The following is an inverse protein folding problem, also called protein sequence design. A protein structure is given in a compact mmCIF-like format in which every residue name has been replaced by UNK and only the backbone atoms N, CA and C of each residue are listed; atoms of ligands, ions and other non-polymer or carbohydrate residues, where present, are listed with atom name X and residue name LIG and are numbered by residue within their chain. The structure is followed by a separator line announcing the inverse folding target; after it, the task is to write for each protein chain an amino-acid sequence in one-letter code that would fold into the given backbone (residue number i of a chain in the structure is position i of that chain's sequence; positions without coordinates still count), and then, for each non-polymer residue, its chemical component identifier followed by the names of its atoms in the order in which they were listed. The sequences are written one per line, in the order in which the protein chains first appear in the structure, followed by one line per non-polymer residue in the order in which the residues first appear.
data_IF_742260638402
#
_entry.id   IF_742260638402
#
_cell.length_a   1.000
_cell.length_b   1.000
_cell.length_c   1.000
_cell.angle_alpha   90.00
_cell.angle_beta   90.00
_cell.angle_gamma   90.00
#
_symmetry.space_group_name_H-M   'P 1'
#
loop_
_entity.id
_entity.type
_entity.pdbx_description
1 polymer ?
#
# COMPACT_ATOMS: atom_id res chain seq x y z
N UNK A 1 8.06 43.64 57.13
CA UNK A 1 7.06 43.12 55.86
C UNK A 1 8.12 41.81 57.05
N UNK A 2 6.54 40.40 57.10
CA UNK A 2 7.08 39.16 57.44
C UNK A 2 7.57 38.09 57.33
N UNK A 3 8.76 37.47 57.83
CA UNK A 3 9.00 36.63 56.85
C UNK A 3 8.11 35.28 55.84
N UNK A 4 6.91 35.54 56.45
CA UNK A 4 5.63 34.73 56.60
C UNK A 4 5.54 34.66 54.96
N UNK A 5 4.90 36.11 55.10
CA UNK A 5 4.05 37.07 53.57
C UNK A 5 5.17 36.49 52.30
N UNK A 6 6.28 36.41 52.38
CA UNK A 6 7.55 36.84 52.05
C UNK A 6 7.07 34.98 51.29
N UNK A 7 7.62 33.57 51.88
CA UNK A 7 7.14 32.94 51.75
C UNK A 7 5.88 32.66 50.82
N UNK A 8 4.85 32.81 51.23
CA UNK A 8 3.30 32.75 50.88
C UNK A 8 3.33 33.44 49.23
N UNK A 9 4.05 34.50 48.97
CA UNK A 9 3.74 34.95 47.60
C UNK A 9 4.94 34.41 46.62
N UNK A 10 6.15 33.54 47.18
CA UNK A 10 6.86 33.02 46.59
C UNK A 10 6.46 31.71 46.30
N UNK A 11 5.47 30.89 47.07
CA UNK A 11 5.06 29.74 47.12
C UNK A 11 4.18 29.98 45.51
N UNK A 12 3.00 31.00 45.89
CA UNK A 12 2.06 31.46 44.69
C UNK A 12 2.70 31.38 43.23
N UNK A 13 3.88 32.16 43.09
CA UNK A 13 4.35 32.11 41.90
C UNK A 13 5.52 30.48 41.40
N UNK A 14 5.77 30.27 42.22
CA UNK A 14 6.94 28.67 41.88
C UNK A 14 6.17 27.68 41.70
N UNK A 15 4.73 27.15 42.82
CA UNK A 15 3.85 26.59 42.59
C UNK A 15 3.25 26.24 41.43
N UNK A 16 2.99 27.19 40.28
CA UNK A 16 2.66 27.05 38.86
C UNK A 16 3.70 26.83 37.63
N UNK A 17 4.77 27.41 38.40
CA UNK A 17 5.74 26.99 37.36
C UNK A 17 6.34 25.58 37.46
N UNK A 18 6.57 25.17 38.61
CA UNK A 18 6.87 23.68 39.00
C UNK A 18 5.82 22.90 38.54
N UNK A 19 4.40 23.01 38.83
CA UNK A 19 3.93 22.37 38.12
C UNK A 19 3.54 22.49 36.50
N UNK A 20 3.60 23.38 35.75
CA UNK A 20 3.33 23.57 34.57
C UNK A 20 4.67 22.54 33.52
N UNK A 21 6.13 22.94 34.26
CA UNK A 21 7.42 22.50 34.39
C UNK A 21 7.34 20.79 34.26
N UNK A 22 6.55 20.27 35.05
CA UNK A 22 6.23 19.06 35.52
C UNK A 22 5.50 18.44 34.23
N UNK A 23 4.45 18.66 34.45
CA UNK A 23 3.10 18.52 33.00
C UNK A 23 4.02 18.28 31.93
N UNK A 24 4.74 19.55 31.26
CA UNK A 24 5.43 19.25 30.02
C UNK A 24 6.53 18.48 29.96
N UNK A 25 7.13 17.88 31.06
CA UNK A 25 8.16 17.05 30.45
C UNK A 25 7.39 15.35 31.35
N UNK A 26 6.58 15.38 31.61
CA UNK A 26 5.61 14.46 31.48
C UNK A 26 5.05 13.98 30.23
N UNK A 27 4.31 14.91 29.33
CA UNK A 27 3.31 14.79 27.97
C UNK A 27 4.82 14.55 27.05
N UNK A 28 5.78 15.33 27.02
CA UNK A 28 7.08 14.75 25.92
C UNK A 28 7.59 13.51 26.20
N UNK A 29 7.40 13.01 27.31
CA UNK A 29 7.01 11.40 27.57
C UNK A 29 6.09 10.50 26.79
N UNK A 30 4.96 10.98 27.27
CA UNK A 30 4.02 10.20 26.59
C UNK A 30 4.18 10.38 24.84
N UNK A 31 3.83 11.41 24.54
CA UNK A 31 3.92 12.05 23.22
C UNK A 31 5.17 10.90 22.47
N UNK A 32 6.19 10.74 23.11
CA UNK A 32 7.40 9.80 22.19
C UNK A 32 6.94 8.28 22.45
N UNK A 33 6.11 7.76 23.18
CA UNK A 33 5.49 6.08 23.70
C UNK A 33 4.56 6.52 22.92
N UNK A 34 3.73 7.68 22.15
CA UNK A 34 2.01 7.29 21.16
C UNK A 34 2.62 7.23 19.70
N UNK A 35 3.82 8.45 19.37
CA UNK A 35 4.37 8.07 18.48
C UNK A 35 4.66 6.59 17.69
N UNK A 36 5.62 6.25 19.15
CA UNK A 36 6.62 4.60 18.31
C UNK A 36 5.15 3.35 18.46
N UNK A 37 4.01 3.92 19.55
CA UNK A 37 2.96 3.03 19.15
C UNK A 37 1.98 3.04 17.78
N UNK A 38 2.15 4.46 17.54
CA UNK A 38 1.55 4.51 16.42
C UNK A 38 2.14 3.95 15.17
N UNK A 39 3.51 3.90 15.36
CA UNK A 39 4.23 3.35 14.34
C UNK A 39 3.92 1.82 14.32
N UNK A 40 4.28 0.99 15.50
CA UNK A 40 4.37 -0.36 15.59
C UNK A 40 2.30 -0.52 15.10
N UNK A 41 1.59 0.30 15.55
CA UNK A 41 -0.19 -0.19 15.12
C UNK A 41 -0.18 -0.33 13.78
N UNK A 42 0.36 0.81 12.70
CA UNK A 42 0.59 0.96 11.26
C UNK A 42 0.94 -0.17 10.56
N UNK A 43 2.00 -0.63 11.24
CA UNK A 43 2.92 -1.97 10.88
C UNK A 43 2.02 -3.25 11.06
N UNK A 44 1.64 -3.71 12.25
CA UNK A 44 1.02 -4.92 12.84
C UNK A 44 -0.42 -4.37 11.59
N UNK A 45 -1.18 -3.66 11.37
CA UNK A 45 -2.20 -3.62 10.66
C UNK A 45 -2.35 -3.43 9.06
N UNK A 46 -0.98 -3.13 8.61
CA UNK A 46 -0.59 -3.29 7.29
C UNK A 46 0.52 -4.71 6.91
N UNK A 47 0.84 -5.38 7.69
CA UNK A 47 1.78 -6.52 7.69
C UNK A 47 1.29 -7.40 7.17
N UNK A 48 0.45 -7.38 6.36
CA UNK A 48 -0.26 -8.06 5.19
C UNK A 48 -0.38 -7.71 3.62
N UNK A 49 -0.42 -6.59 4.18
CA UNK A 49 -0.25 -5.46 2.83
C UNK A 49 1.18 -4.78 2.77
N UNK A 50 2.05 -5.25 2.83
CA UNK A 50 3.55 -4.67 2.80
C UNK A 50 3.67 -3.81 1.88
N UNK A 51 2.76 -3.37 0.68
CA UNK A 51 3.75 -2.59 -0.69
C UNK A 51 2.53 -1.49 -0.30
N UNK A 52 1.58 -1.36 1.00
CA UNK A 52 0.52 -0.13 1.17
C UNK A 52 1.79 1.16 1.50
N UNK A 53 1.28 2.39 1.02
CA UNK A 53 1.57 3.39 1.31
C UNK A 53 2.02 3.81 2.78
N UNK A 54 1.08 3.18 3.73
CA UNK A 54 1.04 3.64 5.09
C UNK A 54 2.05 2.37 5.74
N UNK A 55 2.32 1.27 5.16
CA UNK A 55 3.16 0.17 5.77
C UNK A 55 4.68 0.69 5.53
N UNK A 56 5.07 1.09 4.23
CA UNK A 56 6.31 2.03 3.63
C UNK A 56 7.05 3.09 4.64
N UNK A 57 5.73 4.14 4.94
CA UNK A 57 5.73 5.65 5.25
C UNK A 57 6.41 5.14 7.04
N UNK A 58 5.24 4.07 7.93
CA UNK A 58 5.63 3.46 9.12
C UNK A 58 7.34 3.16 8.80
N UNK A 59 7.00 2.31 7.98
CA UNK A 59 8.81 1.45 8.09
C UNK A 59 10.16 2.42 7.92
N UNK A 60 9.31 3.75 7.10
CA UNK A 60 10.77 4.79 7.24
C UNK A 60 10.59 5.46 8.09
N UNK A 61 9.94 5.65 8.61
CA UNK A 61 9.88 6.49 10.02
C UNK A 61 10.09 5.50 11.42
N UNK A 62 10.50 4.76 10.96
CA UNK A 62 10.88 3.54 12.79
C UNK A 62 12.36 3.76 12.62
N UNK A 63 13.18 4.04 11.69
CA UNK A 63 14.83 4.63 11.57
C UNK A 63 14.59 5.85 12.43
N UNK A 64 14.24 7.17 12.31
CA UNK A 64 14.02 7.79 13.02
C UNK A 64 13.49 8.22 14.98
N UNK A 65 12.35 7.11 14.99
CA UNK A 65 11.72 7.00 16.13
C UNK A 65 12.63 6.26 17.26
N UNK A 66 13.08 4.83 16.37
CA UNK A 66 13.80 4.64 16.98
C UNK A 66 15.28 4.17 17.34
N UNK A 67 16.04 5.52 16.77
CA UNK A 67 17.39 5.83 16.56
C UNK A 67 17.90 4.87 18.20
N UNK A 68 17.92 5.19 19.21
CA UNK A 68 18.43 4.66 20.14
C UNK A 68 18.15 3.14 20.42
N UNK A 69 17.19 2.56 20.14
CA UNK A 69 17.02 1.18 20.21
C UNK A 69 17.80 0.61 19.04
N UNK A 70 19.12 -0.11 19.43
CA UNK A 70 19.60 -1.06 18.74
C UNK A 70 19.02 -1.90 17.81
N UNK A 71 18.34 -2.77 18.69
CA UNK A 71 18.10 -4.04 18.56
C UNK A 71 16.84 -3.76 17.34
N UNK A 72 16.07 -2.72 17.69
CA UNK A 72 15.11 -2.64 16.45
C UNK A 72 15.51 -2.28 14.83
N UNK A 73 16.56 -1.62 15.29
CA UNK A 73 17.15 -0.92 14.12
C UNK A 73 18.29 -1.57 13.23
N UNK A 74 18.54 -2.56 14.10
CA UNK A 74 19.38 -4.08 13.34
C UNK A 74 18.42 -4.69 12.98
N UNK A 75 17.27 -5.17 13.59
CA UNK A 75 16.29 -5.92 12.67
C UNK A 75 15.49 -5.15 11.59
N UNK A 76 15.52 -4.05 11.71
CA UNK A 76 14.74 -3.14 10.64
C UNK A 76 15.78 -3.21 9.53
N UNK A 77 17.21 -3.03 9.42
CA UNK A 77 18.21 -2.94 8.51
C UNK A 77 18.33 -4.20 7.73
N UNK A 78 17.94 -5.23 8.85
CA UNK A 78 17.86 -7.08 8.38
C UNK A 78 16.55 -7.10 7.17
N UNK A 79 15.61 -6.49 7.69
CA UNK A 79 14.37 -6.46 7.31
C UNK A 79 14.59 -6.04 5.70
N UNK A 80 15.38 -4.78 5.50
CA UNK A 80 15.13 -3.83 4.31
C UNK A 80 16.28 -4.15 3.33
N UNK A 81 16.79 -4.59 4.21
CA UNK A 81 18.40 -5.47 2.92
C UNK A 81 17.66 -6.61 2.35
N UNK A 82 16.63 -7.61 2.89
CA UNK A 82 16.07 -8.30 2.22
C UNK A 82 14.70 -8.13 0.87
N UNK A 83 14.22 -6.92 1.54
CA UNK A 83 13.45 -6.00 0.32
C UNK A 83 13.89 -5.57 -0.60
N UNK A 84 15.41 -5.11 -0.46
CA UNK A 84 15.92 -4.39 -1.63
C UNK A 84 16.51 -5.66 -2.51
N UNK A 85 16.63 -6.82 -2.11
CA UNK A 85 16.87 -7.72 -3.27
C UNK A 85 15.68 -7.80 -4.27
N UNK A 86 15.95 -8.08 -5.21
CA UNK A 86 15.21 -8.29 -6.54
C UNK A 86 14.19 -9.72 -6.18
N UNK A 87 12.70 -10.17 -6.46
CA UNK A 87 11.88 -11.40 -6.37
C UNK A 87 12.79 -12.65 -7.57
N UNK A 88 12.37 -13.63 -7.15
CA UNK A 88 13.12 -14.26 -8.42
C UNK A 88 12.45 -14.83 -9.26
N UNK A 89 12.25 -15.14 -10.70
CA UNK A 89 11.49 -14.89 -11.80
C UNK A 89 10.41 -15.61 -11.39
N UNK A 90 9.09 -15.36 -11.84
CA UNK A 90 8.02 -16.07 -11.14
C UNK A 90 7.95 -17.75 -11.96
N UNK A 91 8.76 -17.77 -12.60
CA UNK A 91 8.48 -19.37 -12.81
C UNK A 91 8.79 -20.27 -12.04
N UNK A 92 9.66 -19.55 -10.78
CA UNK A 92 10.30 -20.58 -9.69
C UNK A 92 9.28 -20.26 -8.62
N UNK A 93 8.43 -20.66 -8.16
CA UNK A 93 7.15 -20.71 -7.67
C UNK A 93 7.70 -21.02 -6.53
N UNK A 94 8.53 -21.64 -6.21
CA UNK A 94 9.13 -21.88 -4.52
C UNK A 94 9.92 -21.14 -3.90
N UNK A 95 10.39 -20.96 -5.00
CA UNK A 95 11.54 -19.56 -4.44
C UNK A 95 11.04 -18.41 -4.33
N UNK A 96 9.90 -18.31 -5.04
CA UNK A 96 9.06 -17.13 -4.79
C UNK A 96 8.30 -17.24 -3.85
N UNK A 97 7.89 -18.38 -3.15
CA UNK A 97 7.00 -18.62 -1.74
C UNK A 97 8.05 -18.57 -0.23
N UNK A 98 9.17 -19.44 -0.66
CA UNK A 98 10.73 -19.43 -0.07
C UNK A 98 11.01 -17.64 0.72
N UNK A 99 10.95 -17.15 -0.13
CA UNK A 99 11.12 -15.07 0.25
C UNK A 99 10.18 -14.69 0.88
N UNK A 100 8.87 -14.99 0.48
CA UNK A 100 7.63 -14.36 1.10
C UNK A 100 7.57 -14.84 2.19
N UNK A 101 8.36 -16.52 2.71
CA UNK A 101 8.26 -16.57 4.28
C UNK A 101 9.19 -15.85 4.87
N UNK A 102 10.18 -15.49 4.26
CA UNK A 102 11.59 -15.47 4.93
C UNK A 102 11.16 -13.82 5.26
N UNK A 103 10.76 -13.00 4.22
CA UNK A 103 10.21 -11.91 4.67
C UNK A 103 8.70 -11.57 5.92
N UNK A 104 8.08 -12.32 5.79
CA UNK A 104 7.20 -12.64 7.09
C UNK A 104 8.03 -12.74 8.23
N UNK A 105 9.23 -13.52 8.34
CA UNK A 105 9.82 -13.47 9.79
C UNK A 105 10.62 -12.66 9.97
N UNK A 106 11.22 -11.83 9.26
CA UNK A 106 12.03 -10.76 9.05
C UNK A 106 11.39 -9.63 9.66
N UNK A 107 9.68 -9.19 9.63
CA UNK A 107 8.76 -8.63 9.74
C UNK A 107 8.36 -8.69 11.21
N UNK A 108 8.11 -9.92 11.32
CA UNK A 108 7.67 -10.56 12.97
C UNK A 108 8.66 -10.33 14.00
N UNK A 109 10.54 -10.28 13.26
CA UNK A 109 11.32 -10.05 14.40
C UNK A 109 11.40 -8.81 14.57
N UNK A 110 10.94 -7.66 13.56
CA UNK A 110 10.95 -6.49 13.49
C UNK A 110 9.41 -5.92 14.73
N UNK A 111 8.70 -6.62 14.25
CA UNK A 111 7.85 -6.03 14.83
C UNK A 111 7.37 -6.41 16.60
N UNK A 112 8.83 -7.92 16.81
CA UNK A 112 8.92 -8.26 17.91
C UNK A 112 9.42 -7.19 19.01
N UNK A 113 10.94 -6.92 18.18
CA UNK A 113 11.45 -6.00 18.88
C UNK A 113 11.23 -4.29 19.70
N UNK A 114 9.90 -3.66 18.51
CA UNK A 114 9.41 -2.94 18.70
C UNK A 114 8.54 -3.13 19.89
N UNK A 115 7.49 -4.39 20.04
CA UNK A 115 7.11 -4.50 20.95
C UNK A 115 7.65 -4.32 22.52
N UNK A 116 9.09 -4.78 22.89
CA UNK A 116 9.88 -5.30 23.63
C UNK A 116 9.85 -3.53 24.27
N UNK A 117 10.34 -2.72 23.17
CA UNK A 117 10.51 -1.41 23.30
C UNK A 117 9.08 -0.66 24.23
N UNK A 118 8.19 -1.14 23.51
CA UNK A 118 6.96 -0.27 23.75
C UNK A 118 6.36 -1.23 25.41
N UNK A 119 6.95 -2.40 25.58
CA UNK A 119 6.18 -2.86 26.92
C UNK A 119 5.31 -3.89 26.92
N UNK A 120 4.78 -4.26 25.28
CA UNK A 120 3.80 -5.21 25.02
C UNK A 120 4.40 -6.61 25.03
N UNK A 121 3.41 -7.07 26.25
CA UNK A 121 3.31 -8.84 26.08
C UNK A 121 2.44 -9.39 24.75
N UNK A 122 3.40 -9.50 23.94
CA UNK A 122 3.33 -10.53 22.69
C UNK A 122 4.17 -11.61 22.67
N UNK A 123 3.25 -12.77 22.84
CA UNK A 123 4.15 -14.23 21.99
C UNK A 123 4.35 -13.95 20.36
N UNK A 124 5.89 -14.28 19.70
CA UNK A 124 5.95 -14.33 18.34
C UNK A 124 5.04 -15.22 17.60
N UNK A 125 3.70 -16.68 18.54
CA UNK A 125 2.92 -17.33 17.54
C UNK A 125 1.87 -16.29 17.30
N UNK A 126 1.55 -15.63 18.24
CA UNK A 126 0.43 -13.94 18.39
C UNK A 126 0.10 -13.61 17.03
N UNK A 127 1.72 -12.83 16.45
CA UNK A 127 1.85 -12.26 15.79
C UNK A 127 2.08 -13.02 14.40
N UNK A 128 2.28 -13.67 14.40
CA UNK A 128 1.97 -14.74 12.90
C UNK A 128 0.88 -15.03 12.62
N UNK A 129 0.29 -15.84 13.78
CA UNK A 129 -1.27 -16.54 13.35
C UNK A 129 -2.35 -15.79 12.94
N UNK A 130 -2.15 -14.86 13.95
CA UNK A 130 -3.19 -13.47 14.04
C UNK A 130 -3.83 -12.67 13.45
N UNK A 131 -3.05 -12.96 11.79
CA UNK A 131 -3.36 -11.98 10.72
C UNK A 131 -4.25 -12.22 9.36
N UNK A 132 -5.64 -11.73 10.55
CA UNK A 132 -7.16 -11.31 9.49
C UNK A 132 -6.25 -10.86 8.29
N UNK A 133 -6.92 -11.83 7.09
CA UNK A 133 -6.42 -10.96 5.75
C UNK A 133 -7.49 -11.63 4.91
N UNK A 134 -8.71 -11.00 4.35
CA UNK A 134 -10.48 -11.45 4.05
C UNK A 134 -9.42 -11.42 2.72
N UNK A 135 -9.91 -12.86 1.77
CA UNK A 135 -9.94 -13.02 0.77
C UNK A 135 -9.85 -11.87 -0.83
N UNK A 136 -10.95 -11.18 -0.38
CA UNK A 136 -11.37 -10.34 -1.27
C UNK A 136 -10.52 -8.67 -1.06
N UNK A 137 -9.61 -8.73 -0.35
CA UNK A 137 -8.34 -7.87 0.15
C UNK A 137 -7.22 -7.92 -0.97
N UNK A 138 -6.73 -9.63 -1.31
CA UNK A 138 -6.23 -9.85 -2.10
C UNK A 138 -6.72 -10.16 -3.42
N UNK A 139 -7.66 -10.41 -4.19
CA UNK A 139 -8.84 -10.09 -4.90
C UNK A 139 -8.89 -9.03 -5.84
N UNK A 140 -8.99 -7.70 -4.92
CA UNK A 140 -8.89 -6.50 -5.02
C UNK A 140 -7.81 -5.91 -5.67
N UNK A 141 -6.46 -6.24 -4.35
CA UNK A 141 -5.10 -6.09 -4.89
C UNK A 141 -4.53 -6.54 -6.35
N UNK A 142 -5.07 -8.17 -6.75
CA UNK A 142 -4.51 -8.60 -7.73
C UNK A 142 -5.76 -7.58 -9.25
N UNK A 143 -6.48 -7.60 -8.62
CA UNK A 143 -7.38 -6.91 -10.16
C UNK A 143 -6.90 -5.65 -10.40
N UNK A 144 -6.88 -5.41 -9.84
CA UNK A 144 -6.03 -3.67 -9.55
C UNK A 144 -4.64 -3.75 -9.95
N UNK A 145 -3.82 -4.39 -9.93
CA UNK A 145 -2.78 -4.65 -10.48
C UNK A 145 -2.55 -4.99 -11.66
N UNK A 146 -3.59 -5.94 -12.23
CA UNK A 146 -3.63 -6.16 -13.41
C UNK A 146 -4.63 -5.30 -14.74
N UNK A 147 -5.79 -4.48 -13.88
CA UNK A 147 -6.30 -3.41 -14.51
C UNK A 147 -5.30 -2.12 -14.80
N UNK A 148 -4.35 -1.69 -14.02
CA UNK A 148 -3.27 -0.91 -14.00
C UNK A 148 -2.51 -1.42 -15.31
N UNK A 149 -1.55 -2.72 -14.98
CA UNK A 149 -1.31 -2.69 -15.96
C UNK A 149 -1.64 -2.83 -17.64
N UNK A 150 -2.98 -3.29 -17.55
CA UNK A 150 -3.76 -3.29 -18.94
C UNK A 150 -3.77 -1.75 -19.24
N UNK A 151 -4.06 -0.63 -18.57
CA UNK A 151 -4.64 0.38 -18.89
C UNK A 151 -2.86 0.89 -19.58
N UNK A 152 -1.94 0.78 -19.00
CA UNK A 152 -0.90 1.14 -19.39
C UNK A 152 -0.23 0.49 -21.13
N UNK A 153 -0.61 -0.77 -21.19
CA UNK A 153 -0.39 -1.53 -22.25
C UNK A 153 -1.16 -0.87 -23.01
N UNK A 154 -2.63 -0.39 -23.19
CA UNK A 154 -3.47 0.40 -23.52
C UNK A 154 -2.95 1.45 -24.28
N UNK A 155 -2.35 2.73 -23.17
CA UNK A 155 -2.14 3.74 -23.40
C UNK A 155 -1.17 3.76 -24.20
N UNK A 156 0.05 2.73 -23.96
CA UNK A 156 1.07 3.27 -24.44
C UNK A 156 1.42 2.39 -25.96
N UNK A 157 0.35 2.01 -26.41
CA UNK A 157 -0.26 1.02 -27.52
C UNK A 157 0.23 -0.02 -28.18
N UNK A 158 1.50 -0.37 -26.46
CA UNK A 158 1.44 -2.24 -27.24
C UNK A 158 0.03 -3.44 -27.05
N UNK A 159 -0.72 -2.27 -26.77
CA UNK A 159 -2.21 -3.70 -27.01
C UNK A 159 -3.31 -2.82 -27.61
N UNK A 160 -4.09 -3.06 -28.59
CA UNK A 160 -5.37 -2.53 -29.14
C UNK A 160 -6.46 -2.93 -28.12
N UNK A 161 -7.42 -2.01 -27.82
CA UNK A 161 -8.97 -2.33 -27.84
C UNK A 161 -9.43 -3.39 -28.44
N UNK A 162 -10.16 -4.65 -28.18
CA UNK A 162 -10.74 -5.58 -29.18
C UNK A 162 -12.21 -4.78 -28.87
N UNK A 163 -12.71 -3.84 -30.00
CA UNK A 163 -14.20 -3.65 -30.05
C UNK A 163 -14.86 -4.57 -31.04
N UNK A 164 -15.83 -5.50 -30.27
CA UNK A 164 -16.67 -6.54 -30.83
C UNK A 164 -17.86 -5.35 -31.43
N UNK A 165 -18.27 -5.11 -32.39
CA UNK A 165 -19.29 -4.33 -33.05
C UNK A 165 -20.40 -5.71 -32.86
N UNK A 166 -21.71 -5.71 -32.33
CA UNK A 166 -22.23 -7.02 -31.97
C UNK A 166 -23.09 -6.68 -33.43
N UNK A 167 -23.44 -7.36 -34.72
CA UNK A 167 -23.45 -6.96 -35.84
C UNK A 167 -25.00 -7.45 -35.40
N UNK A 168 -25.70 -6.38 -36.07
CA UNK A 168 -27.25 -5.73 -36.04
C UNK A 168 -27.61 -6.62 -36.82
N UNK A 169 -28.89 -7.27 -36.32
CA UNK A 169 -29.85 -8.17 -36.86
C UNK A 169 -29.79 -7.48 -38.31
N UNK A 170 -29.87 -8.49 -39.79
CA UNK A 170 -29.82 -7.89 -40.64
C UNK A 170 -31.28 -6.90 -41.44
N UNK A 171 -30.40 -6.02 -41.46
CA UNK A 171 -31.72 -4.62 -41.85
C UNK A 171 -30.80 -3.93 -42.60
N UNK A 172 -29.83 -4.81 -43.29
CA UNK A 172 -30.03 -4.20 -44.62
C UNK A 172 -31.16 -4.37 -45.65
N UNK A 173 -31.64 -2.93 -46.16
CA UNK A 173 -32.79 -2.90 -46.79
C UNK A 173 -34.05 -2.01 -45.74
N UNK A 174 -33.90 -0.66 -45.88
CA UNK A 174 -34.44 0.77 -46.21
C UNK A 174 -34.34 1.46 -45.65
N UNK A 175 -33.02 2.74 -45.90
CA UNK A 175 -32.38 3.47 -46.07
C UNK A 175 -31.29 3.69 -46.55
N UNK A 176 -31.32 3.27 -48.10
CA UNK A 176 -30.25 4.13 -48.84
C UNK A 176 -30.98 5.65 -49.60
N UNK A 177 -30.60 6.63 -49.61
CA UNK A 177 -30.83 7.80 -50.21
C UNK A 177 -30.83 7.83 -51.78
N UNK A 178 -30.14 6.34 -52.27
CA UNK A 178 -30.21 6.64 -53.74
C UNK A 178 -31.34 5.87 -54.63
N UNK A 179 -31.75 6.00 -55.41
CA UNK A 179 -32.55 5.06 -56.04
C UNK A 179 -32.07 4.29 -56.61
N UNK A 180 -32.37 2.56 -57.09
CA UNK A 180 -31.53 1.94 -57.47
C UNK A 180 -31.54 2.02 -58.62
N UNK A 181 -30.14 1.92 -59.52
CA UNK A 181 -30.36 2.23 -60.57
C UNK A 181 -30.88 1.42 -61.89
N UNK A 182 -30.74 2.52 -62.84
CA UNK A 182 -32.22 1.86 -64.14
C UNK A 182 -31.19 0.97 -64.42
N UNK A 183 -32.31 -0.44 -64.63
CA UNK A 183 -32.14 -1.55 -65.66
C UNK A 183 -32.09 -1.31 -67.22
N UNK A 184 -30.79 -1.65 -67.82
CA UNK A 184 -30.37 -1.71 -68.95
C UNK A 184 -31.07 -2.69 -69.67
N UNK A 185 -32.32 -2.34 -70.24
CA UNK A 185 -32.83 -3.45 -71.30
C UNK A 185 -31.85 -3.52 -72.27
N UNK A 186 -31.59 -5.13 -72.54
CA UNK A 186 -30.25 -5.55 -73.26
C UNK A 186 -30.55 -4.95 -74.82
N UNK A 187 -29.38 -5.34 -75.47
CA UNK A 187 -29.44 -5.11 -77.09
C UNK A 187 -28.12 -4.28 -77.28
N UNK A 188 -27.01 -5.01 -77.66
CA UNK A 188 -26.48 -5.34 -79.17
C UNK A 188 -25.32 -6.02 -78.88
N UNK A 189 -24.95 -7.38 -79.84
CA UNK A 189 -23.46 -8.15 -80.25
C UNK A 189 -22.96 -7.07 -80.98
N UNK A 190 -21.74 -6.61 -80.70
CA UNK A 190 -20.66 -6.49 -81.63
C UNK A 190 -20.04 -7.52 -82.20
N UNK A 191 -19.63 -8.49 -83.23
CA UNK A 191 -18.70 -9.47 -83.21
C UNK A 191 -17.54 -8.52 -83.77
N UNK A 192 -16.43 -9.02 -82.74
CA UNK A 192 -15.24 -8.67 -83.51
C UNK A 192 -14.60 -9.60 -84.71
N UNK A 193 -15.04 -9.84 -85.83
CA UNK A 193 -14.05 -10.43 -86.85
C UNK A 193 -12.39 -9.74 -87.23
N UNK A 194 -11.61 -10.07 -86.25
CA UNK A 194 -10.33 -10.52 -87.34
C UNK A 194 -9.47 -11.30 -87.23
#
# INVERSE_FOLDING_TARGET
MDGTTIATIFAIIIGPLIGVALARYLTSLEDTKQRRMEIFRTLMRTRGLVISYDHVGALNLVEVEFTDEGKVIAAWKGYLKELSTPFPPTKEERAFQQKQETFRKLLTKLLHEIAKVLNIKMEQLDIFESNYIPQGWHDDDLQQRYLRTLAINLLSGRNPLPISIPSAPNQAEEFSPFPPPPESKGGDTCKENS
#
